data_IF_014620544365
#
_entry.id   IF_014620544365
#
_cell.length_a   1.000
_cell.length_b   1.000
_cell.length_c   1.000
_cell.angle_alpha   90.00
_cell.angle_beta   90.00
_cell.angle_gamma   90.00
#
_symmetry.space_group_name_H-M   'P 1'
#
loop_
_entity.id
_entity.type
_entity.pdbx_description
1 polymer ?
#
# COMPACT_ATOMS: atom_id res chain seq x y z
N UNK A 1 -8.09 -56.58 -35.63
CA UNK A 1 -9.48 -56.40 -34.78
C UNK A 1 -9.17 -56.83 -33.05
N UNK A 2 -10.01 -55.96 -32.33
CA UNK A 2 -11.31 -55.49 -32.69
C UNK A 2 -12.03 -54.34 -31.52
N UNK A 3 -12.49 -53.61 -31.78
CA UNK A 3 -12.79 -52.50 -30.94
C UNK A 3 -14.31 -52.58 -30.11
N UNK A 4 -14.15 -52.83 -28.55
CA UNK A 4 -15.49 -52.90 -28.35
C UNK A 4 -15.66 -51.75 -27.65
N UNK A 5 -16.69 -51.28 -28.37
CA UNK A 5 -17.88 -50.05 -27.37
C UNK A 5 -18.93 -50.70 -26.39
N UNK A 6 -18.39 -49.97 -25.11
CA UNK A 6 -19.67 -50.18 -23.95
C UNK A 6 -20.31 -49.09 -24.56
N UNK A 7 -22.01 -49.39 -24.75
CA UNK A 7 -23.00 -48.48 -24.80
C UNK A 7 -23.96 -48.65 -23.50
N UNK A 8 -24.55 -47.69 -22.91
CA UNK A 8 -24.76 -47.57 -21.97
C UNK A 8 -26.13 -47.67 -21.92
N UNK A 9 -27.35 -48.19 -21.52
CA UNK A 9 -28.72 -48.25 -21.69
C UNK A 9 -29.32 -47.17 -20.59
N UNK A 10 -30.43 -46.84 -21.16
CA UNK A 10 -31.38 -46.20 -20.30
C UNK A 10 -32.10 -46.73 -19.44
N UNK A 11 -31.84 -46.90 -18.19
CA UNK A 11 -32.51 -47.25 -17.14
C UNK A 11 -32.30 -46.92 -15.28
N UNK A 12 -31.84 -45.30 -15.58
CA UNK A 12 -31.64 -45.13 -14.17
C UNK A 12 -31.72 -43.46 -13.81
N UNK A 13 -32.77 -43.27 -14.34
CA UNK A 13 -33.01 -42.07 -14.33
C UNK A 13 -34.22 -42.02 -13.77
N UNK A 14 -34.81 -42.11 -12.42
CA UNK A 14 -35.99 -41.77 -11.29
C UNK A 14 -35.40 -42.08 -9.87
N UNK A 15 -35.37 -41.06 -9.09
CA UNK A 15 -35.48 -41.16 -7.59
C UNK A 15 -35.01 -39.71 -6.90
N UNK A 16 -35.87 -38.88 -6.24
CA UNK A 16 -35.58 -37.91 -5.11
C UNK A 16 -36.80 -36.53 -6.01
N UNK A 17 -37.35 -36.49 -6.13
CA UNK A 17 -38.30 -35.07 -5.75
C UNK A 17 -39.21 -35.42 -4.46
N UNK A 18 -38.61 -34.25 -3.46
CA UNK A 18 -40.01 -33.89 -2.47
C UNK A 18 -39.33 -33.07 -1.60
N UNK A 19 -40.02 -31.77 -1.56
CA UNK A 19 -39.88 -31.15 -0.52
C UNK A 19 -38.94 -30.39 0.52
N UNK A 20 -38.65 -29.09 0.76
CA UNK A 20 -38.58 -28.15 1.55
C UNK A 20 -38.05 -26.69 0.82
N UNK A 21 -39.73 -26.17 1.28
CA UNK A 21 -40.24 -25.01 1.40
C UNK A 21 -39.56 -23.91 0.99
N UNK A 22 -39.89 -22.94 0.23
CA UNK A 22 -39.52 -21.59 -0.51
C UNK A 22 -40.37 -20.31 0.56
N UNK A 23 -39.46 -20.23 1.09
CA UNK A 23 -39.68 -18.95 1.83
C UNK A 23 -40.40 -17.31 1.30
N UNK A 24 -41.06 -16.94 1.72
CA UNK A 24 -41.36 -15.77 1.23
C UNK A 24 -40.48 -14.13 1.70
N UNK A 25 -39.61 -13.93 0.00
CA UNK A 25 -38.82 -12.82 -0.22
C UNK A 25 -39.74 -11.42 0.53
N UNK A 26 -38.77 -11.26 1.42
CA UNK A 26 -39.16 -9.81 2.18
C UNK A 26 -38.58 -8.51 1.32
N UNK A 27 -39.89 -7.49 0.90
CA UNK A 27 -39.57 -6.21 0.48
C UNK A 27 -38.85 -5.20 0.80
N UNK A 28 -37.64 -4.32 0.13
CA UNK A 28 -36.76 -3.97 0.59
C UNK A 28 -37.47 -2.43 1.39
N UNK A 29 -37.20 -2.18 2.51
CA UNK A 29 -38.02 -0.66 2.98
C UNK A 29 -37.26 0.43 2.81
N UNK A 30 -37.16 1.32 2.40
CA UNK A 30 -36.97 2.47 1.59
C UNK A 30 -36.45 3.30 3.31
N UNK A 31 -35.28 4.04 3.43
CA UNK A 31 -34.70 4.92 4.43
C UNK A 31 -35.36 6.18 4.41
N UNK A 32 -36.03 6.56 5.21
CA UNK A 32 -36.88 7.97 5.78
C UNK A 32 -35.83 8.97 5.68
N UNK A 33 -35.92 10.15 5.15
CA UNK A 33 -35.06 11.10 5.42
C UNK A 33 -34.97 11.60 6.97
N UNK A 34 -33.10 12.33 6.75
CA UNK A 34 -33.42 12.79 8.16
C UNK A 34 -33.34 14.06 8.24
N UNK A 35 -33.83 14.41 9.51
CA UNK A 35 -34.13 16.14 9.94
C UNK A 35 -32.80 17.22 9.74
N UNK A 36 -32.51 17.93 9.14
CA UNK A 36 -31.41 18.49 9.17
C UNK A 36 -31.44 19.55 10.48
N UNK A 37 -29.69 19.75 11.46
CA UNK A 37 -30.07 20.42 11.93
C UNK A 37 -30.25 22.16 11.33
N UNK A 38 -31.04 23.27 12.22
CA UNK A 38 -31.17 24.80 12.12
C UNK A 38 -30.37 24.82 12.27
N UNK A 39 -29.17 25.69 11.81
CA UNK A 39 -28.17 27.14 11.98
C UNK A 39 -28.78 27.86 13.14
N UNK A 40 -28.90 27.81 14.28
CA UNK A 40 -28.42 28.68 15.43
C UNK A 40 -27.30 30.09 15.45
N UNK A 41 -28.02 30.90 15.15
CA UNK A 41 -27.38 32.18 15.01
C UNK A 41 -26.24 32.83 16.46
N UNK A 42 -25.21 33.53 16.65
CA UNK A 42 -25.02 34.33 17.77
C UNK A 42 -25.20 34.95 18.05
N UNK A 43 -25.21 34.78 19.65
CA UNK A 43 -25.11 35.88 20.67
C UNK A 43 -23.85 35.14 21.98
N UNK A 44 -23.19 36.22 23.10
CA UNK A 44 -22.51 37.23 22.60
C UNK A 44 -22.73 37.88 24.54
N UNK A 45 -21.63 37.73 24.79
CA UNK A 45 -20.95 38.56 25.89
C UNK A 45 -21.75 37.95 27.44
N UNK A 46 -21.44 37.13 28.47
CA UNK A 46 -20.31 37.80 29.38
C UNK A 46 -19.45 36.62 30.21
N UNK A 47 -18.16 37.25 30.60
CA UNK A 47 -17.89 38.11 31.82
C UNK A 47 -17.49 37.53 33.00
N UNK A 48 -15.88 37.01 33.54
CA UNK A 48 -15.92 36.43 34.86
C UNK A 48 -16.10 35.74 36.00
N UNK A 49 -15.52 34.56 35.59
CA UNK A 49 -15.54 33.65 36.89
C UNK A 49 -14.66 32.77 36.64
N UNK A 50 -13.56 32.64 37.36
CA UNK A 50 -12.16 31.71 37.38
C UNK A 50 -12.37 31.62 39.03
N UNK A 51 -13.02 30.62 39.72
CA UNK A 51 -12.19 29.75 40.98
C UNK A 51 -12.81 28.58 41.43
N UNK A 52 -12.05 27.80 41.70
CA UNK A 52 -12.74 26.55 42.59
C UNK A 52 -14.04 26.25 43.20
N UNK A 53 -14.42 24.85 42.33
CA UNK A 53 -15.22 23.36 43.43
C UNK A 53 -14.46 22.12 43.22
N UNK A 54 -13.04 21.43 43.64
CA UNK A 54 -13.50 20.28 43.35
C UNK A 54 -14.88 19.68 44.25
N UNK A 55 -15.15 18.81 43.50
CA UNK A 55 -15.69 16.99 44.09
C UNK A 55 -16.42 16.18 42.81
N UNK A 56 -16.36 14.67 43.24
CA UNK A 56 -16.49 14.14 42.20
C UNK A 56 -17.44 12.98 41.87
N UNK A 57 -17.35 12.91 40.64
CA UNK A 57 -18.20 12.35 40.17
C UNK A 57 -17.35 11.38 38.49
N UNK A 58 -17.79 10.24 39.42
CA UNK A 58 -17.16 9.00 38.21
C UNK A 58 -17.02 8.79 36.24
N UNK A 59 -16.31 9.27 35.62
CA UNK A 59 -16.36 8.97 34.43
C UNK A 59 -16.12 7.27 33.88
N UNK A 60 -17.27 7.09 33.38
CA UNK A 60 -17.73 5.36 32.55
C UNK A 60 -16.06 5.48 32.20
N UNK A 61 -15.67 3.96 32.25
CA UNK A 61 -14.26 3.39 31.79
C UNK A 61 -14.13 3.57 29.96
N UNK A 62 -13.46 4.35 29.23
CA UNK A 62 -13.00 4.07 28.14
C UNK A 62 -12.18 2.97 27.58
N UNK A 63 -12.40 2.20 26.52
CA UNK A 63 -11.85 1.09 26.97
C UNK A 63 -10.60 1.23 26.19
N UNK A 64 -9.54 0.52 26.30
CA UNK A 64 -8.24 0.72 25.50
C UNK A 64 -7.93 0.72 24.39
N UNK A 65 -7.56 2.08 23.46
CA UNK A 65 -7.37 2.20 22.31
C UNK A 65 -6.08 1.54 21.81
N UNK A 66 -6.21 0.74 20.67
CA UNK A 66 -4.75 -0.01 19.94
C UNK A 66 -3.65 0.89 20.07
N UNK A 67 -2.60 -0.05 20.75
CA UNK A 67 -1.12 1.12 20.64
C UNK A 67 -0.61 0.93 19.23
N UNK A 68 -0.89 1.41 18.37
CA UNK A 68 -0.43 1.82 17.17
C UNK A 68 0.99 2.06 17.05
N UNK A 69 1.93 1.63 17.11
CA UNK A 69 3.19 1.90 17.16
C UNK A 69 3.52 2.24 15.44
N UNK A 70 3.97 3.31 15.29
CA UNK A 70 4.03 4.05 13.20
C UNK A 70 5.60 4.12 13.90
N UNK A 71 6.39 3.13 13.26
CA UNK A 71 7.92 3.29 13.35
C UNK A 71 7.83 4.42 11.63
N UNK A 72 8.02 5.53 11.63
CA UNK A 72 8.50 6.38 10.75
C UNK A 72 9.76 6.11 10.51
N UNK A 73 9.91 5.69 9.10
CA UNK A 73 11.15 5.23 7.82
C UNK A 73 11.70 6.45 8.06
N UNK A 74 11.91 7.43 8.48
CA UNK A 74 13.06 8.61 8.02
C UNK A 74 14.06 8.31 9.40
N UNK A 75 15.00 8.46 8.58
CA UNK A 75 16.56 8.38 8.61
C UNK A 75 17.76 6.86 9.65
N UNK A 76 17.39 6.13 8.99
CA UNK A 76 18.76 5.00 9.62
C UNK A 76 19.82 5.15 8.24
N UNK A 77 20.66 6.18 8.30
CA UNK A 77 22.29 6.22 7.52
C UNK A 77 22.87 5.12 7.63
N UNK A 78 23.04 3.83 7.18
CA UNK A 78 23.94 2.30 7.48
C UNK A 78 24.97 2.68 6.38
N UNK A 79 26.11 3.16 6.28
CA UNK A 79 27.43 3.02 5.45
C UNK A 79 27.72 1.20 5.66
N UNK A 80 28.45 1.30 4.59
CA UNK A 80 29.26 0.10 4.20
C UNK A 80 28.17 -0.97 3.75
N UNK A 81 28.99 -2.11 3.04
CA UNK A 81 30.27 -2.26 1.94
C UNK A 81 30.28 -2.89 0.30
N UNK A 82 30.90 -2.53 -0.59
CA UNK A 82 30.97 -3.02 -1.55
C UNK A 82 31.78 -4.60 -1.43
N UNK A 83 31.17 -5.28 -2.32
CA UNK A 83 32.25 -6.64 -2.71
C UNK A 83 31.54 -6.92 -4.06
N UNK A 84 32.81 -6.23 -4.57
CA UNK A 84 32.98 -7.16 -6.16
C UNK A 84 33.16 -8.81 -6.61
N UNK A 85 32.45 -8.43 -7.07
CA UNK A 85 32.67 -10.10 -8.11
C UNK A 85 33.29 -10.10 -8.95
N UNK A 86 34.38 -9.96 -9.98
CA UNK A 86 34.49 -10.22 -10.91
C UNK A 86 35.13 -11.74 -11.67
N UNK A 87 34.23 -12.20 -12.38
CA UNK A 87 35.03 -13.17 -12.77
C UNK A 87 34.27 -13.50 -14.27
N UNK A 88 35.25 -13.72 -15.51
CA UNK A 88 34.87 -13.58 -16.57
C UNK A 88 34.52 -15.06 -17.49
N UNK A 89 33.81 -15.14 -17.83
CA UNK A 89 34.25 -15.91 -19.06
C UNK A 89 33.13 -16.63 -20.47
N UNK A 90 33.00 -16.24 -21.72
CA UNK A 90 32.53 -16.28 -22.48
C UNK A 90 32.06 -18.05 -22.35
N UNK A 91 30.74 -18.45 -23.91
CA UNK A 91 30.42 -18.30 -25.27
C UNK A 91 29.49 -18.84 -25.83
N UNK A 92 29.08 -18.69 -26.93
CA UNK A 92 27.86 -17.91 -27.30
C UNK A 92 27.63 -19.29 -28.59
N UNK A 93 25.65 -19.56 -28.20
CA UNK A 93 25.39 -19.68 -29.43
C UNK A 93 23.82 -19.11 -30.00
N UNK A 94 24.03 -18.90 -30.89
CA UNK A 94 22.84 -18.15 -31.88
C UNK A 94 21.57 -19.15 -31.95
N UNK A 95 20.69 -18.47 -31.41
CA UNK A 95 18.92 -19.43 -31.84
C UNK A 95 18.01 -18.04 -32.05
N UNK A 96 17.98 -17.33 -32.85
CA UNK A 96 17.03 -16.70 -33.67
C UNK A 96 15.30 -16.66 -32.78
N UNK A 97 15.40 -16.71 -31.73
CA UNK A 97 14.34 -16.35 -31.00
C UNK A 97 14.05 -14.85 -30.51
N UNK A 98 12.62 -13.82 -31.22
CA UNK A 98 12.48 -12.83 -30.72
C UNK A 98 12.94 -13.00 -29.33
N UNK A 99 13.72 -12.37 -28.30
CA UNK A 99 14.08 -12.46 -27.14
C UNK A 99 13.19 -11.09 -27.13
N UNK A 100 11.82 -11.22 -26.35
CA UNK A 100 11.37 -9.70 -25.61
C UNK A 100 12.67 -9.60 -24.86
N UNK A 101 13.44 -8.62 -24.84
CA UNK A 101 14.46 -8.17 -23.89
C UNK A 101 13.46 -7.80 -22.39
N UNK A 102 14.28 -8.09 -21.72
CA UNK A 102 13.58 -8.42 -20.34
C UNK A 102 14.15 -6.79 -20.26
N UNK A 103 13.12 -5.72 -20.79
CA UNK A 103 13.29 -4.16 -20.65
C UNK A 103 13.28 -4.50 -18.63
N UNK A 104 14.62 -3.98 -17.87
CA UNK A 104 14.42 -3.56 -16.38
C UNK A 104 13.64 -2.61 -16.61
N UNK A 105 12.52 -2.56 -15.93
CA UNK A 105 11.37 -1.39 -15.86
C UNK A 105 12.17 -0.39 -14.81
N UNK A 106 12.63 1.05 -15.55
CA UNK A 106 12.90 1.52 -15.07
C UNK A 106 11.82 2.66 -13.44
N UNK A 107 11.97 1.87 -12.42
CA UNK A 107 11.09 2.28 -11.00
C UNK A 107 10.78 4.14 -11.22
N UNK A 108 12.12 4.62 -11.59
CA UNK A 108 11.89 6.25 -11.44
C UNK A 108 11.61 6.97 -12.91
N UNK A 109 11.27 5.98 -13.45
CA UNK A 109 10.51 6.69 -15.07
C UNK A 109 8.53 7.30 -13.96
N UNK A 110 8.29 8.35 -14.85
CA UNK A 110 7.17 8.40 -14.19
C UNK A 110 5.99 7.63 -15.63
N UNK A 111 5.27 6.97 -14.69
CA UNK A 111 4.10 5.97 -15.80
C UNK A 111 3.58 6.51 -16.38
N UNK A 112 3.70 6.58 -17.80
CA UNK A 112 2.36 7.76 -18.92
C UNK A 112 1.48 7.38 -17.93
N UNK A 113 0.56 8.62 -17.82
CA UNK A 113 -0.94 8.77 -18.30
C UNK A 113 -1.82 7.71 -18.43
N UNK A 114 -2.21 7.36 -19.68
CA UNK A 114 -2.91 6.08 -20.38
C UNK A 114 -2.18 5.21 -19.35
N UNK A 115 -1.47 4.41 -18.66
CA UNK A 115 -1.04 3.29 -18.67
C UNK A 115 -1.30 3.26 -17.00
N UNK A 116 -1.12 4.46 -16.15
CA UNK A 116 -1.82 4.73 -15.31
C UNK A 116 -3.19 4.83 -14.82
N UNK A 117 -4.10 5.34 -15.82
CA UNK A 117 -5.21 5.13 -15.66
C UNK A 117 -6.12 3.62 -16.33
N UNK A 118 -5.36 3.05 -17.07
CA UNK A 118 -5.74 1.43 -17.11
C UNK A 118 -4.54 0.89 -15.90
N UNK A 119 -4.02 1.31 -15.02
CA UNK A 119 -4.01 0.20 -13.67
C UNK A 119 -4.73 0.72 -12.68
N UNK A 120 -5.29 1.93 -12.72
CA UNK A 120 -6.10 2.28 -11.88
C UNK A 120 -7.33 2.03 -11.48
N UNK A 121 -8.00 1.29 -12.99
CA UNK A 121 -8.81 0.85 -13.10
C UNK A 121 -8.66 -0.74 -11.99
N UNK A 122 -7.93 -1.22 -12.51
CA UNK A 122 -7.31 -2.73 -11.91
C UNK A 122 -6.90 -3.12 -10.41
N UNK A 123 -6.43 -1.83 -10.02
CA UNK A 123 -5.55 -1.82 -8.87
C UNK A 123 -5.64 -2.36 -7.38
N UNK A 124 -7.11 -2.97 -7.52
CA UNK A 124 -7.73 -3.44 -6.38
C UNK A 124 -7.59 -4.94 -6.79
N UNK A 125 -7.62 -5.61 -7.86
CA UNK A 125 -7.76 -6.66 -8.05
C UNK A 125 -5.80 -7.09 -8.04
N UNK A 126 -5.40 -6.41 -8.59
CA UNK A 126 -3.93 -6.57 -8.84
C UNK A 126 -3.14 -6.60 -7.24
N UNK A 127 -3.55 -5.26 -6.39
CA UNK A 127 -3.31 -5.48 -5.30
C UNK A 127 -3.19 -7.11 -4.51
N UNK A 128 -4.78 -7.47 -4.14
CA UNK A 128 -5.42 -8.53 -4.44
C UNK A 128 -4.40 -10.02 -4.51
N UNK A 129 -4.43 -10.04 -6.03
CA UNK A 129 -3.67 -11.04 -6.44
C UNK A 129 -2.05 -10.91 -5.97
N UNK A 130 -1.04 -9.79 -5.89
CA UNK A 130 0.27 -9.58 -5.76
C UNK A 130 0.27 -10.23 -4.21
N UNK A 131 -0.89 -9.56 -3.25
CA UNK A 131 -0.44 -10.06 -2.05
C UNK A 131 -0.75 -11.43 -1.64
N UNK A 132 -1.56 -12.28 -2.26
CA UNK A 132 -1.63 -13.66 -2.63
C UNK A 132 -0.25 -14.21 -2.76
N UNK A 133 -0.16 -13.86 -3.86
CA UNK A 133 0.93 -14.32 -4.55
C UNK A 133 2.33 -14.61 -3.33
N UNK A 134 2.39 -13.08 -3.18
CA UNK A 134 4.06 -12.79 -2.12
C UNK A 134 4.05 -13.60 -0.92
N UNK A 135 2.37 -13.28 -0.46
CA UNK A 135 2.47 -14.43 0.58
C UNK A 135 2.13 -15.53 0.64
N UNK A 136 1.93 -16.17 -0.07
CA UNK A 136 2.50 -17.69 -0.47
C UNK A 136 3.64 -17.70 -0.81
N UNK A 137 4.42 -17.45 -1.85
CA UNK A 137 6.09 -18.04 -2.20
C UNK A 137 7.08 -17.48 -1.49
N UNK A 138 6.77 -16.34 -1.65
CA UNK A 138 8.07 -15.47 0.29
C UNK A 138 7.65 -15.66 1.41
N UNK A 139 6.42 -15.52 1.89
CA UNK A 139 6.55 -15.84 3.10
C UNK A 139 5.24 -17.03 3.70
N UNK A 140 5.50 -18.33 3.54
CA UNK A 140 4.90 -19.17 3.82
C UNK A 140 3.40 -18.96 4.13
N UNK A 141 2.90 -18.12 3.75
CA UNK A 141 1.10 -17.99 3.85
C UNK A 141 1.20 -17.45 5.37
N UNK A 142 2.36 -16.98 5.90
CA UNK A 142 2.10 -16.38 7.21
C UNK A 142 1.63 -15.21 7.56
N UNK A 143 1.17 -13.96 6.51
CA UNK A 143 0.78 -12.86 6.57
C UNK A 143 -0.81 -12.86 7.03
N UNK A 144 -1.36 -13.86 6.63
CA UNK A 144 -2.72 -13.82 6.10
C UNK A 144 -3.74 -12.85 7.41
N UNK A 145 -3.16 -12.41 8.55
CA UNK A 145 -3.93 -11.14 8.90
C UNK A 145 -3.58 -9.94 8.78
N UNK A 146 -2.24 -9.47 7.65
CA UNK A 146 -2.34 -8.45 7.07
C UNK A 146 -3.13 -8.14 6.45
N UNK A 147 -3.73 -6.78 6.65
CA UNK A 147 -4.93 -5.89 5.45
C UNK A 147 -3.75 -4.51 4.87
N UNK A 148 -4.31 -5.10 3.98
CA UNK A 148 -3.76 -4.19 2.59
C UNK A 148 -4.42 -3.29 1.90
N UNK A 149 -4.37 -1.86 2.05
CA UNK A 149 -5.21 -0.99 1.19
C UNK A 149 -4.62 0.26 0.84
N UNK A 150 -5.41 0.91 0.09
CA UNK A 150 -5.08 2.14 -0.45
C UNK A 150 -5.44 3.60 0.28
N UNK A 151 -4.06 4.35 0.00
CA UNK A 151 -4.41 5.48 0.85
C UNK A 151 -4.64 6.83 -0.20
N UNK A 152 -5.21 7.75 -0.34
CA UNK A 152 -5.16 9.24 -1.05
C UNK A 152 -4.24 10.14 -0.25
N UNK A 153 -3.76 9.97 0.66
CA UNK A 153 -3.49 10.65 2.27
C UNK A 153 -1.83 10.74 2.23
N UNK A 154 -1.08 9.50 2.17
CA UNK A 154 0.11 9.30 1.83
C UNK A 154 0.56 10.13 0.78
N UNK A 155 1.79 10.89 1.02
CA UNK A 155 1.96 12.61 0.17
C UNK A 155 3.76 12.46 -0.26
N UNK A 156 4.60 11.76 0.90
CA UNK A 156 5.68 11.67 1.16
C UNK A 156 6.36 10.10 0.55
N UNK A 157 5.55 9.10 0.70
CA UNK A 157 6.01 7.68 0.81
C UNK A 157 5.19 6.95 -0.04
N UNK A 158 5.40 6.09 -0.76
CA UNK A 158 4.51 4.97 -1.70
C UNK A 158 3.76 4.12 -0.56
N UNK A 159 4.56 3.51 0.34
CA UNK A 159 4.18 2.64 1.14
C UNK A 159 4.22 3.28 2.54
N UNK A 160 3.37 2.13 3.56
CA UNK A 160 3.74 2.45 4.92
C UNK A 160 3.47 1.36 5.04
N UNK A 161 4.00 1.29 6.57
CA UNK A 161 3.50 -0.48 7.06
C UNK A 161 2.77 -0.06 8.31
N UNK A 162 1.88 -0.28 9.48
CA UNK A 162 1.69 -0.02 10.93
C UNK A 162 1.47 -1.02 11.26
N UNK A 163 1.90 -1.68 12.44
CA UNK A 163 2.06 -2.31 13.24
C UNK A 163 0.87 -2.20 14.59
N UNK A 164 -0.33 -3.30 14.62
CA UNK A 164 -1.39 -3.43 15.55
C UNK A 164 -0.55 -4.37 16.33
N UNK A 165 -1.07 -3.91 17.69
CA UNK A 165 -1.11 -5.20 18.87
C UNK A 165 -2.18 -4.97 19.35
N UNK A 166 -2.06 -6.55 19.67
CA UNK A 166 -3.69 -6.78 21.05
C UNK A 166 -3.17 -8.16 21.90
N UNK A 167 -2.29 -7.46 22.85
CA UNK A 167 -1.16 -8.18 23.49
C UNK A 167 -0.36 -8.68 23.11
N UNK A 168 0.07 -10.08 23.60
CA UNK A 168 1.35 -10.49 22.66
C UNK A 168 0.98 -10.71 21.22
N UNK A 169 -0.51 -10.51 20.69
CA UNK A 169 -0.77 -10.81 19.37
C UNK A 169 -0.25 -9.65 18.19
N UNK A 170 0.92 -10.17 17.67
CA UNK A 170 1.00 -8.78 16.24
C UNK A 170 0.20 -9.12 15.02
N UNK A 171 -0.34 -8.12 14.29
CA UNK A 171 -0.62 -8.01 13.01
C UNK A 171 -0.08 -6.60 12.28
N UNK A 172 0.01 -6.38 10.76
CA UNK A 172 0.14 -5.45 9.84
C UNK A 172 -1.19 -4.66 8.80
N UNK A 173 -0.82 -3.74 9.31
CA UNK A 173 -1.58 -2.57 7.96
C UNK A 173 -0.57 -2.36 7.03
N UNK A 174 -0.74 -2.76 5.72
CA UNK A 174 -0.48 -1.95 4.94
C UNK A 174 -1.20 -1.01 3.94
N UNK A 175 -0.62 0.61 4.01
CA UNK A 175 -1.25 1.31 2.96
C UNK A 175 -0.34 1.73 2.01
N UNK A 176 -0.80 1.95 0.71
CA UNK A 176 -0.22 1.88 -0.59
C UNK A 176 -0.75 3.39 -0.76
N UNK A 177 0.09 4.72 -1.51
CA UNK A 177 -0.07 5.91 -1.95
C UNK A 177 -0.22 6.04 -3.63
N UNK A 178 -1.82 5.92 -3.99
CA UNK A 178 -2.91 5.72 -5.01
C UNK A 178 -2.11 6.83 -5.96
N UNK A 179 -1.10 7.97 -5.79
CA UNK A 179 -0.67 8.75 -6.57
C UNK A 179 1.03 8.47 -6.64
N UNK A 180 1.66 7.21 -6.17
CA UNK A 180 3.04 7.11 -6.91
C UNK A 180 3.04 5.60 -7.14
N UNK A 181 2.14 4.43 -6.41
CA UNK A 181 1.86 3.01 -7.00
C UNK A 181 0.82 3.13 -8.08
N UNK A 182 1.50 3.61 -9.34
CA UNK A 182 0.55 3.70 -10.57
C UNK A 182 1.10 2.62 -11.45
N UNK A 183 1.60 1.49 -11.27
CA UNK A 183 2.18 0.36 -12.09
C UNK A 183 2.28 -0.74 -11.58
N UNK A 184 2.18 -1.94 -12.32
CA UNK A 184 2.26 -3.30 -11.88
C UNK A 184 3.54 -3.34 -10.63
N UNK A 185 5.02 -3.20 -11.53
CA UNK A 185 6.15 -3.30 -11.18
C UNK A 185 6.29 -2.57 -9.74
N UNK A 186 5.55 -0.70 -9.55
CA UNK A 186 5.82 0.18 -8.45
C UNK A 186 4.63 -0.61 -7.40
N UNK A 187 4.14 -1.39 -7.78
CA UNK A 187 2.78 -1.78 -6.92
C UNK A 187 3.68 -2.98 -6.59
N UNK A 188 4.30 -4.65 -7.32
CA UNK A 188 5.19 -5.30 -6.68
C UNK A 188 6.24 -4.98 -5.62
N UNK A 189 6.92 -3.70 -6.59
CA UNK A 189 8.35 -3.25 -4.96
C UNK A 189 7.76 -2.98 -4.26
N UNK A 190 6.75 -2.04 -3.96
CA UNK A 190 6.32 -1.27 -2.95
C UNK A 190 5.54 -2.22 -1.95
N UNK A 191 4.90 -3.08 -2.34
CA UNK A 191 4.09 -4.18 -1.72
C UNK A 191 5.23 -4.94 -1.19
N UNK A 192 6.08 -5.72 -2.07
CA UNK A 192 7.61 -6.30 -1.21
C UNK A 192 8.16 -5.45 0.36
N UNK A 193 8.12 -4.78 0.00
CA UNK A 193 9.13 -3.62 0.90
C UNK A 193 8.50 -3.86 1.97
N UNK A 194 6.93 -3.36 1.90
CA UNK A 194 5.69 -3.25 3.38
C UNK A 194 5.42 -4.12 3.68
N UNK A 195 6.04 -5.73 3.29
CA UNK A 195 5.42 -7.60 3.44
C UNK A 195 7.02 -7.62 3.99
N UNK A 196 7.89 -7.26 3.84
CA UNK A 196 9.45 -7.52 4.26
C UNK A 196 8.83 -7.02 5.69
N UNK A 197 8.73 -5.65 6.11
CA UNK A 197 8.34 -4.78 7.43
C UNK A 197 7.27 -5.50 8.25
N UNK A 198 5.99 -5.72 7.68
CA UNK A 198 4.93 -6.97 8.22
C UNK A 198 5.48 -8.28 8.64
N UNK A 199 6.69 -8.86 7.90
CA UNK A 199 7.22 -10.33 8.45
C UNK A 199 8.03 -10.24 9.16
N UNK A 200 9.18 -9.07 9.15
CA UNK A 200 9.80 -9.11 10.19
C UNK A 200 8.59 -8.75 11.64
N UNK A 201 7.66 -8.32 11.99
CA UNK A 201 7.23 -8.12 12.96
C UNK A 201 6.31 -9.16 13.39
N UNK A 202 5.35 -9.77 12.39
CA UNK A 202 4.37 -11.09 12.77
C UNK A 202 5.15 -12.10 12.83
N UNK A 203 6.22 -12.22 11.63
CA UNK A 203 6.50 -13.73 11.81
C UNK A 203 7.89 -13.46 12.83
N UNK A 204 8.84 -12.79 12.83
CA UNK A 204 9.93 -12.74 13.58
C UNK A 204 10.08 -12.21 14.75
N UNK A 205 8.69 -10.98 15.17
CA UNK A 205 8.85 -10.54 16.40
C UNK A 205 9.84 -9.40 16.76
N UNK A 206 10.47 -8.97 15.31
CA UNK A 206 11.36 -8.10 15.16
C UNK A 206 11.04 -6.57 15.05
N UNK A 207 11.10 -5.62 15.89
CA UNK A 207 10.64 -3.91 15.02
C UNK A 207 11.39 -3.53 15.04
N UNK A 208 12.61 -3.54 15.77
CA UNK A 208 13.85 -2.82 15.26
C UNK A 208 15.68 -3.41 15.18
N UNK A 209 16.02 -2.88 14.13
CA UNK A 209 15.92 -1.36 13.07
C UNK A 209 14.95 -2.23 11.86
N UNK A 210 14.85 -0.80 11.61
CA UNK A 210 13.51 -1.30 10.58
C UNK A 210 13.95 -1.60 9.56
N UNK A 211 14.95 -1.41 8.72
CA UNK A 211 15.69 -1.90 7.92
C UNK A 211 17.25 -3.17 8.10
N UNK A 212 16.50 -3.57 9.28
CA UNK A 212 17.91 -4.68 10.04
C UNK A 212 18.22 -5.73 9.25
N UNK A 213 18.79 -6.60 9.61
CA UNK A 213 19.40 -8.11 9.44
C UNK A 213 18.12 -8.67 9.23
N UNK A 214 17.14 -8.48 9.98
CA UNK A 214 16.02 -9.50 9.60
C UNK A 214 15.31 -9.12 8.46
N UNK A 215 14.71 -7.66 8.57
CA UNK A 215 14.08 -6.90 7.04
C UNK A 215 15.14 -7.31 5.64
N UNK A 216 16.13 -7.19 5.81
CA UNK A 216 17.39 -7.39 4.80
C UNK A 216 17.58 -9.20 4.37
N UNK A 217 17.18 -9.94 4.89
CA UNK A 217 16.81 -11.30 4.95
C UNK A 217 15.69 -11.63 4.09
N UNK A 218 14.44 -10.91 4.73
CA UNK A 218 13.25 -11.39 3.73
C UNK A 218 13.42 -10.21 2.27
N UNK A 219 13.66 -9.33 2.02
CA UNK A 219 13.91 -8.48 0.86
C UNK A 219 15.48 -9.35 0.13
N UNK A 220 15.95 -10.14 0.56
CA UNK A 220 16.94 -11.27 -0.20
C UNK A 220 16.26 -12.20 -0.56
N UNK A 221 15.16 -12.96 -0.01
CA UNK A 221 14.48 -13.80 -0.22
C UNK A 221 13.08 -13.12 -1.32
N UNK A 222 13.04 -12.25 -1.34
CA UNK A 222 12.00 -11.50 -2.16
C UNK A 222 12.64 -11.55 -3.64
N UNK A 223 13.74 -10.94 -3.68
CA UNK A 223 14.52 -10.72 -4.56
C UNK A 223 15.20 -12.06 -5.41
N UNK A 224 15.12 -13.26 -4.57
CA UNK A 224 15.46 -14.82 -5.02
C UNK A 224 14.12 -15.10 -5.94
N UNK A 225 13.27 -14.89 -5.21
CA UNK A 225 11.66 -15.47 -5.76
C UNK A 225 11.66 -14.96 -6.85
N UNK A 226 11.38 -13.53 -6.97
CA UNK A 226 11.06 -12.45 -7.95
C UNK A 226 12.24 -11.53 -8.21
N UNK A 227 12.89 -12.62 -9.63
CA UNK A 227 14.42 -11.12 -9.88
C UNK A 227 13.75 -9.76 -10.37
N UNK A 228 12.65 -9.67 -10.68
CA UNK A 228 12.28 -8.33 -11.09
C UNK A 228 12.13 -7.37 -10.21
N UNK A 229 11.99 -8.48 -8.96
CA UNK A 229 11.69 -6.88 -7.53
C UNK A 229 12.47 -7.01 -6.86
N UNK A 230 13.24 -5.39 -6.82
CA UNK A 230 14.57 -5.19 -6.22
C UNK A 230 14.20 -4.69 -4.83
N UNK A 231 13.84 -4.65 -3.39
CA UNK A 231 13.77 -4.42 -2.10
C UNK A 231 14.78 -4.09 -1.73
N UNK A 232 14.96 -2.40 -2.02
CA UNK A 232 15.74 -1.33 -1.08
C UNK A 232 15.34 -1.22 -0.03
N UNK A 233 16.26 -0.28 1.28
CA UNK A 233 15.98 0.11 2.55
C UNK A 233 15.23 1.32 2.28
N UNK A 234 15.02 2.14 0.62
CA UNK A 234 14.28 2.87 0.74
C UNK A 234 13.58 2.72 -1.06
N UNK A 235 12.39 3.81 -0.84
CA UNK A 235 11.60 3.47 -1.62
C UNK A 235 12.31 4.39 -3.10
N UNK A 236 12.80 4.02 -3.95
CA UNK A 236 13.44 5.11 -5.71
C UNK A 236 12.55 5.93 -6.49
N UNK A 237 10.97 5.88 -5.95
CA UNK A 237 10.28 6.34 -6.88
C UNK A 237 10.44 7.69 -7.41
N UNK A 238 10.37 7.97 -8.72
CA UNK A 238 9.84 9.83 -9.02
C UNK A 238 8.39 9.77 -9.07
N UNK A 239 7.87 10.57 -7.95
CA UNK A 239 6.62 10.97 -8.22
C UNK A 239 6.22 12.14 -9.20
N UNK A 240 5.43 11.49 -9.74
CA UNK A 240 4.55 12.74 -11.12
C UNK A 240 4.04 13.42 -10.94
N UNK A 241 4.59 14.84 -10.53
CA UNK A 241 3.49 15.86 -9.76
C UNK A 241 2.99 16.97 -11.13
N UNK A 242 1.55 16.83 -10.74
CA UNK A 242 0.62 17.76 -11.75
C UNK A 242 0.86 19.53 -11.81
N UNK A 243 1.45 20.06 -10.89
CA UNK A 243 1.79 21.02 -10.91
C UNK A 243 3.78 20.97 -10.24
N UNK A 244 4.30 21.94 -11.28
CA UNK A 244 5.33 22.11 -10.05
C UNK A 244 5.47 23.55 -10.06
N UNK A 245 6.35 23.83 -9.12
CA UNK A 245 6.41 25.24 -8.55
C UNK A 245 7.90 25.40 -8.17
N UNK A 246 8.61 26.42 -8.88
CA UNK A 246 10.35 26.94 -8.47
C UNK A 246 10.23 28.39 -8.33
N UNK A 247 10.89 28.38 -7.16
CA UNK A 247 11.37 29.55 -6.72
C UNK A 247 11.76 30.70 -8.18
N UNK A 248 11.38 31.99 -8.06
CA UNK A 248 11.65 32.85 -9.09
C UNK A 248 12.56 33.68 -9.11
N UNK A 249 13.44 33.42 -7.87
CA UNK A 249 14.50 34.25 -8.31
C UNK A 249 15.79 33.45 -8.40
N UNK A 250 15.99 34.01 -9.62
CA UNK A 250 17.18 33.25 -10.81
C UNK A 250 18.35 32.61 -10.05
N UNK A 251 18.36 32.63 -9.03
CA UNK A 251 19.46 32.30 -7.68
C UNK A 251 19.07 31.38 -6.98
N UNK A 252 18.09 30.97 -6.69
CA UNK A 252 17.38 30.15 -5.74
C UNK A 252 16.82 28.79 -6.99
N UNK A 253 17.51 27.43 -6.65
CA UNK A 253 17.74 26.52 -7.61
C UNK A 253 16.04 25.62 -6.83
N UNK A 254 15.36 26.34 -5.55
CA UNK A 254 14.64 25.45 -4.98
C UNK A 254 13.13 25.04 -6.07
N UNK A 255 12.69 24.12 -6.04
CA UNK A 255 11.42 23.63 -6.57
C UNK A 255 10.60 22.58 -6.02
N UNK A 256 9.09 22.91 -6.05
CA UNK A 256 8.41 21.49 -4.99
C UNK A 256 7.26 21.08 -6.29
N UNK A 257 7.33 19.44 -6.41
CA UNK A 257 5.98 19.16 -6.96
C UNK A 257 4.86 18.59 -6.51
N UNK A 258 3.24 19.18 -6.42
CA UNK A 258 2.28 19.37 -6.27
C UNK A 258 1.36 18.53 -6.60
N UNK A 259 0.72 17.48 -6.42
CA UNK A 259 -0.63 17.28 -6.69
C UNK A 259 -1.97 17.74 -7.60
N UNK A 260 -2.06 19.21 -6.61
CA UNK A 260 -2.73 19.81 -6.53
C UNK A 260 -2.20 21.27 -7.37
N UNK A 261 -3.15 22.39 -7.57
CA UNK A 261 -3.06 23.68 -8.25
C UNK A 261 -2.46 24.49 -6.93
N UNK A 262 -1.80 24.29 -5.68
CA UNK A 262 -2.04 25.43 -4.47
C UNK A 262 -0.95 25.20 -3.63
N UNK A 263 -0.01 25.93 -3.24
CA UNK A 263 0.99 26.41 -2.58
C UNK A 263 1.09 27.79 -1.24
N UNK A 264 1.70 26.92 -0.25
CA UNK A 264 1.65 27.55 1.07
C UNK A 264 2.63 28.30 1.00
N UNK A 265 3.20 29.57 0.67
CA UNK A 265 3.95 30.11 0.32
C UNK A 265 5.17 30.38 1.64
N UNK A 266 3.94 30.73 2.87
CA UNK A 266 4.89 30.91 4.06
C UNK A 266 5.30 29.30 4.79
N UNK A 267 5.08 28.46 4.12
CA UNK A 267 5.80 27.08 4.52
C UNK A 267 7.21 26.95 4.15
N UNK A 268 7.17 27.76 2.79
CA UNK A 268 8.64 26.99 1.96
C UNK A 268 9.44 28.46 2.18
N UNK A 269 10.70 28.41 2.21
CA UNK A 269 11.86 28.93 1.70
C UNK A 269 12.24 30.20 0.35
N UNK A 270 10.99 30.35 -0.32
CA UNK A 270 11.50 30.79 -1.55
C UNK A 270 11.52 32.34 -1.26
N UNK A 271 12.73 32.73 -1.79
CA UNK A 271 12.85 34.40 -1.63
C UNK A 271 12.23 34.97 -2.46
N UNK A 272 12.11 34.37 -3.96
CA UNK A 272 11.14 35.39 -5.05
C UNK A 272 10.21 35.17 -4.56
N UNK A 273 9.33 34.10 -4.12
CA UNK A 273 8.11 33.19 -4.47
C UNK A 273 7.87 32.44 -5.61
N UNK A 274 6.93 31.72 -5.83
CA UNK A 274 6.71 30.55 -6.75
C UNK A 274 5.93 30.67 -8.20
N UNK A 275 6.59 30.49 -8.75
CA UNK A 275 6.40 30.58 -10.12
C UNK A 275 6.23 28.64 -11.26
N UNK A 276 4.77 28.75 -11.77
CA UNK A 276 4.67 27.29 -12.18
C UNK A 276 5.61 27.19 -13.29
N UNK A 277 6.02 26.02 -13.13
CA UNK A 277 6.80 25.58 -14.35
C UNK A 277 5.90 24.53 -15.39
N UNK A 278 5.86 24.27 -16.85
CA UNK A 278 4.98 23.38 -17.40
C UNK A 278 6.12 22.44 -17.75
#
# INVERSE_FOLDING_TARGET
MGRLKHRLTPSDVAASLEHLHVTPRRTPRTPKPRPTPVSARRGGLDGDAWRSAVEHTKTPESKPSPDVLVIDDEDDDDLDDDQLIDDEDEESVANDEEEEEEETVDLEVPTPRRAAVKFAARRDAALADAFERMNRDIFDNQLLDVECSWSKRLRTTAGITRLRRRGKDRTAVVELATHVVDSDPKLDATLAHELCHAAAWVIDNVARPAHGRVFKAWARRVTQVYPHVLVTTTHRYKIAFKFKWQCSDPDCSYSIGRHSNSIDIAKHKMTGGPTTVR
#
